data_IF_932526480028
#
_entry.id   IF_932526480028
#
_cell.length_a   1.000
_cell.length_b   1.000
_cell.length_c   1.000
_cell.angle_alpha   90.00
_cell.angle_beta   90.00
_cell.angle_gamma   90.00
#
_symmetry.space_group_name_H-M   'P 1'
#
loop_
_entity.id
_entity.type
_entity.pdbx_description
1 polymer ?
#
# COMPACT_ATOMS: atom_id res chain seq x y z
N UNK A 1 9.45 -13.14 -9.74
CA UNK A 1 9.61 -11.85 -10.22
C UNK A 1 11.11 -11.52 -9.67
N UNK A 2 12.07 -11.23 -10.08
CA UNK A 2 13.05 -10.81 -8.90
C UNK A 2 12.81 -9.60 -8.57
N UNK A 3 13.10 -9.97 -7.23
CA UNK A 3 12.93 -8.66 -6.21
C UNK A 3 13.40 -7.44 -6.69
N UNK A 4 12.62 -7.05 -7.14
CA UNK A 4 12.96 -5.02 -7.59
C UNK A 4 13.77 -4.23 -6.00
N UNK A 5 13.23 -4.97 -4.50
CA UNK A 5 13.47 -3.99 -3.93
C UNK A 5 14.98 -4.55 -3.18
N UNK A 6 15.06 -5.73 -3.84
CA UNK A 6 16.86 -6.26 -3.34
C UNK A 6 17.74 -5.37 -4.29
N UNK A 7 17.73 -5.24 -5.51
CA UNK A 7 18.45 -4.76 -6.49
C UNK A 7 18.41 -2.85 -5.81
N UNK A 8 17.99 -2.33 -5.52
CA UNK A 8 18.01 -1.29 -5.05
C UNK A 8 18.66 -1.49 -3.22
N UNK A 9 18.37 -2.30 -2.63
CA UNK A 9 18.97 -2.88 -1.42
C UNK A 9 20.51 -2.89 -1.10
N UNK A 10 20.80 -3.47 -2.50
CA UNK A 10 21.97 -3.69 -2.99
C UNK A 10 23.28 -2.89 -3.91
N UNK A 11 22.03 -1.50 -3.80
CA UNK A 11 22.76 -0.21 -4.53
C UNK A 11 23.07 -0.37 -6.02
N UNK A 12 22.07 -1.20 -6.62
CA UNK A 12 22.58 -1.19 -7.82
C UNK A 12 21.54 -0.75 -8.50
N UNK A 13 20.18 -0.23 -8.06
CA UNK A 13 19.43 1.14 -8.50
C UNK A 13 19.31 1.93 -7.36
N UNK A 14 19.03 3.13 -8.28
CA UNK A 14 18.59 4.06 -7.47
C UNK A 14 17.25 4.86 -7.59
N UNK A 15 16.15 4.35 -8.01
CA UNK A 15 15.03 4.02 -8.80
C UNK A 15 14.34 2.93 -8.95
N UNK A 16 13.14 2.38 -8.49
CA UNK A 16 12.50 1.07 -8.58
C UNK A 16 11.15 1.56 -9.22
N UNK A 17 10.60 0.88 -9.64
CA UNK A 17 8.86 1.14 -10.38
C UNK A 17 8.34 -0.34 -9.58
N UNK A 18 7.67 0.11 -8.54
CA UNK A 18 6.71 -1.07 -7.98
C UNK A 18 6.05 -0.42 -6.95
N UNK A 19 5.38 -1.45 -6.15
CA UNK A 19 4.86 -1.60 -5.08
C UNK A 19 5.14 -0.43 -4.00
N UNK A 20 4.10 0.14 -3.37
CA UNK A 20 4.22 0.76 -1.94
C UNK A 20 5.07 0.42 -0.83
N UNK A 21 5.17 -1.13 -0.61
CA UNK A 21 5.36 -2.29 0.40
C UNK A 21 6.74 -2.53 -0.26
N UNK A 22 7.25 -1.85 -0.89
CA UNK A 22 8.75 -2.43 -1.89
C UNK A 22 9.94 -1.39 -0.47
N UNK A 23 9.41 -0.26 -0.55
CA UNK A 23 10.14 0.91 -0.24
C UNK A 23 10.83 0.17 1.30
N UNK A 24 10.02 -0.54 1.85
CA UNK A 24 10.17 -1.17 3.43
C UNK A 24 11.02 -2.32 3.11
N UNK A 25 10.58 -3.33 2.33
CA UNK A 25 11.54 -4.01 1.80
C UNK A 25 12.93 -3.83 1.32
N UNK A 26 12.98 -3.06 1.12
CA UNK A 26 14.63 -2.59 0.70
C UNK A 26 15.60 -2.45 1.89
N UNK A 27 14.97 -2.21 2.77
CA UNK A 27 15.77 -1.80 4.57
C UNK A 27 15.38 -2.75 5.47
N UNK A 28 14.36 -3.59 5.37
CA UNK A 28 13.85 -4.70 6.15
C UNK A 28 14.08 -6.37 5.45
N UNK A 29 14.30 -6.98 6.21
CA UNK A 29 14.10 -8.78 6.28
C UNK A 29 15.45 -9.28 5.82
N UNK A 30 15.45 -10.56 5.26
CA UNK A 30 16.69 -11.31 5.04
C UNK A 30 17.76 -10.21 3.96
N UNK A 31 16.88 -10.38 2.87
CA UNK A 31 17.70 -9.21 1.41
C UNK A 31 17.89 -8.21 1.66
N UNK A 32 17.14 -7.19 2.84
CA UNK A 32 17.09 -6.04 3.02
C UNK A 32 18.43 -5.13 3.20
N UNK A 33 18.77 -3.92 3.42
CA UNK A 33 19.83 -3.44 3.33
C UNK A 33 19.75 -2.23 5.07
N UNK A 34 19.72 -2.32 6.15
CA UNK A 34 19.40 -1.51 6.79
C UNK A 34 20.14 -0.09 6.91
N UNK A 35 21.26 0.01 6.12
CA UNK A 35 22.13 1.60 5.64
C UNK A 35 21.47 2.59 4.88
N UNK A 36 20.27 1.75 4.62
CA UNK A 36 19.32 2.58 3.59
C UNK A 36 17.63 3.15 4.44
N UNK A 37 18.08 2.92 5.88
CA UNK A 37 17.08 3.69 6.50
C UNK A 37 16.83 5.27 6.77
N UNK A 38 16.06 5.27 6.16
CA UNK A 38 15.80 7.25 6.29
C UNK A 38 15.77 7.31 4.99
N UNK A 39 16.56 7.06 3.72
CA UNK A 39 16.69 7.22 2.81
C UNK A 39 16.70 6.67 1.55
N UNK A 40 15.21 5.83 1.85
CA UNK A 40 13.89 5.76 0.70
C UNK A 40 13.36 6.94 0.77
N UNK A 41 12.84 7.09 -0.33
CA UNK A 41 11.67 7.94 -0.73
C UNK A 41 10.67 6.85 -1.45
N UNK A 42 9.16 7.91 -1.59
CA UNK A 42 8.13 7.16 -2.56
C UNK A 42 7.88 8.24 -3.05
N UNK A 43 7.32 8.11 -4.27
CA UNK A 43 6.49 9.53 -5.28
C UNK A 43 5.67 8.53 -6.00
N UNK A 44 5.15 9.45 -6.34
CA UNK A 44 3.61 9.21 -7.31
C UNK A 44 5.01 9.09 -8.80
N UNK A 45 4.71 8.19 -9.71
CA UNK A 45 5.00 8.03 -10.71
C UNK A 45 4.40 9.22 -12.19
N UNK A 46 5.54 9.93 -12.42
CA UNK A 46 5.06 11.04 -12.97
C UNK A 46 4.14 10.68 -14.65
N UNK A 47 3.33 11.28 -14.92
CA UNK A 47 2.62 10.75 -16.01
C UNK A 47 2.50 11.92 -16.73
N UNK A 48 1.94 12.35 -17.86
CA UNK A 48 1.62 13.15 -18.84
C UNK A 48 1.01 14.29 -18.33
N UNK A 49 1.17 15.39 -18.97
CA UNK A 49 0.87 17.08 -18.19
C UNK A 49 1.19 16.99 -16.74
N UNK A 50 1.87 16.59 -16.15
CA UNK A 50 2.34 17.07 -14.76
C UNK A 50 1.53 16.37 -14.09
N UNK A 51 0.33 15.68 -14.15
CA UNK A 51 -0.48 14.50 -13.31
C UNK A 51 0.50 13.61 -13.04
N UNK A 52 -0.08 12.48 -11.84
CA UNK A 52 0.29 11.00 -11.80
C UNK A 52 -0.03 10.51 -12.74
N UNK A 53 0.79 9.43 -13.36
CA UNK A 53 0.62 8.63 -14.05
C UNK A 53 -0.48 7.47 -13.28
N UNK A 54 -1.73 6.95 -14.33
CA UNK A 54 -2.66 6.42 -13.83
C UNK A 54 -2.33 4.84 -13.53
N UNK A 55 -2.34 4.44 -12.33
CA UNK A 55 -1.79 3.37 -12.01
C UNK A 55 -3.05 2.94 -11.55
N UNK A 56 -3.00 1.18 -11.89
CA UNK A 56 -4.15 0.44 -11.48
C UNK A 56 -3.75 0.13 -9.69
N UNK A 57 -4.78 0.17 -9.15
CA UNK A 57 -4.93 0.07 -7.50
C UNK A 57 -5.38 -0.92 -7.43
N UNK A 58 -4.75 -2.08 -6.69
CA UNK A 58 -5.18 -3.52 -6.84
C UNK A 58 -5.48 -3.02 -4.56
N UNK A 59 -6.62 -3.65 -4.20
CA UNK A 59 -6.81 -3.98 -3.18
C UNK A 59 -6.89 -5.13 -2.71
N UNK A 60 -7.04 -5.80 -1.49
CA UNK A 60 -7.37 -7.03 -0.85
C UNK A 60 -8.35 -7.57 -0.44
N UNK A 61 -8.86 -8.63 -0.97
CA UNK A 61 -11.06 -8.80 -1.00
C UNK A 61 -11.00 -10.02 -0.01
N UNK A 62 -11.85 -10.11 0.81
CA UNK A 62 -12.20 -10.74 1.61
C UNK A 62 -13.34 -11.30 1.14
N UNK A 63 -13.60 -12.88 1.49
CA UNK A 63 -14.55 -13.80 0.75
C UNK A 63 -14.88 -14.66 1.63
N UNK A 64 -16.14 -15.08 1.76
CA UNK A 64 -17.22 -16.20 2.05
C UNK A 64 -16.68 -17.58 1.30
N UNK A 65 -16.28 -18.35 2.03
CA UNK A 65 -16.34 -20.13 0.90
C UNK A 65 -17.87 -20.82 0.54
N UNK A 66 -18.05 -20.39 -0.57
CA UNK A 66 -19.71 -21.12 -0.61
C UNK A 66 -19.64 -22.53 -0.30
N UNK A 67 -19.15 -23.14 -0.04
CA UNK A 67 -19.00 -24.31 0.72
C UNK A 67 -18.95 -24.50 2.24
N UNK A 68 -18.70 -23.50 3.29
CA UNK A 68 -18.87 -23.35 4.65
C UNK A 68 -20.14 -23.39 5.00
N UNK A 69 -19.95 -24.27 6.25
CA UNK A 69 -21.17 -24.50 6.53
C UNK A 69 -22.26 -23.30 7.86
N UNK A 70 -21.36 -22.16 7.66
CA UNK A 70 -20.64 -21.06 8.38
C UNK A 70 -20.93 -19.68 7.93
N UNK A 71 -21.16 -19.50 6.90
CA UNK A 71 -20.90 -18.71 5.85
C UNK A 71 -21.36 -17.47 6.94
N UNK A 72 -22.70 -17.08 7.46
CA UNK A 72 -22.79 -15.99 8.46
C UNK A 72 -22.00 -15.52 9.16
N UNK A 73 -21.18 -16.44 10.43
CA UNK A 73 -19.81 -16.06 10.99
C UNK A 73 -18.95 -15.66 10.36
N UNK A 74 -18.47 -16.05 8.81
CA UNK A 74 -17.40 -15.62 7.96
C UNK A 74 -18.01 -14.12 7.49
N UNK A 75 -19.10 -14.10 7.17
CA UNK A 75 -20.02 -12.39 6.97
C UNK A 75 -19.44 -11.40 8.46
N UNK A 76 -19.92 -11.82 9.13
CA UNK A 76 -19.53 -11.32 10.60
C UNK A 76 -18.46 -10.65 10.94
N UNK A 77 -17.91 -11.69 10.69
CA UNK A 77 -16.17 -11.22 11.00
C UNK A 77 -15.67 -10.40 9.70
N UNK A 78 -16.03 -10.39 8.60
CA UNK A 78 -15.63 -9.44 7.76
C UNK A 78 -16.73 -8.36 7.90
N UNK A 79 -17.58 -7.91 8.46
CA UNK A 79 -18.62 -6.49 8.27
C UNK A 79 -17.34 -6.11 9.53
N UNK A 80 -16.85 -6.90 11.08
CA UNK A 80 -16.19 -6.31 11.66
C UNK A 80 -15.15 -5.60 11.62
N UNK A 81 -14.02 -6.65 10.25
CA UNK A 81 -12.61 -6.36 10.14
C UNK A 81 -12.52 -5.31 8.98
N UNK A 82 -13.64 -4.86 8.62
CA UNK A 82 -13.56 -3.61 7.57
C UNK A 82 -14.54 -2.46 7.71
N UNK A 83 -14.70 -2.46 8.81
CA UNK A 83 -15.67 -1.33 9.98
C UNK A 83 -14.73 -0.13 9.87
N UNK A 84 -15.37 1.17 10.09
CA UNK A 84 -15.06 2.14 9.97
C UNK A 84 -14.11 2.55 10.95
N UNK A 85 -14.02 2.03 12.13
CA UNK A 85 -13.10 2.16 13.54
C UNK A 85 -11.86 1.23 13.38
N UNK A 86 -12.18 0.53 12.29
CA UNK A 86 -10.89 -0.70 11.99
C UNK A 86 -10.03 -0.06 10.91
N UNK A 87 -10.34 0.42 10.26
CA UNK A 87 -9.81 1.26 9.28
C UNK A 87 -9.17 2.75 9.80
N UNK A 88 -9.40 3.04 11.04
CA UNK A 88 -8.70 3.66 11.59
C UNK A 88 -7.36 3.35 12.30
N UNK A 89 -8.08 1.83 12.69
CA UNK A 89 -6.60 1.58 13.29
C UNK A 89 -5.47 1.03 11.95
N UNK A 90 -5.85 0.98 11.08
CA UNK A 90 -4.91 0.75 9.61
C UNK A 90 -4.44 2.32 9.40
N UNK A 91 -5.06 3.05 9.49
CA UNK A 91 -5.06 3.98 8.79
C UNK A 91 -3.56 4.63 9.33
N UNK A 92 -3.98 4.57 11.15
CA UNK A 92 -3.06 4.96 12.26
C UNK A 92 -1.78 4.48 12.07
N UNK A 93 -1.36 2.96 11.03
CA UNK A 93 -0.12 2.55 10.96
C UNK A 93 0.41 2.85 9.48
N UNK A 94 -0.14 3.39 8.89
CA UNK A 94 -0.02 4.17 7.38
C UNK A 94 -0.49 3.02 6.33
N UNK A 95 -1.56 2.48 6.87
CA UNK A 95 -2.09 1.68 5.75
C UNK A 95 -3.05 1.98 5.34
N UNK A 96 -3.38 2.12 3.66
CA UNK A 96 -3.79 2.43 2.74
C UNK A 96 -5.88 1.65 3.55
N UNK A 97 -6.45 2.54 3.87
CA UNK A 97 -8.38 1.84 4.15
C UNK A 97 -8.25 1.10 3.07
N UNK A 98 -10.10 0.60 3.04
CA UNK A 98 -11.02 0.22 1.74
C UNK A 98 -11.72 1.87 2.24
N UNK A 99 -11.62 2.91 2.72
CA UNK A 99 -12.41 4.34 2.27
C UNK A 99 -12.26 5.36 2.21
N UNK A 100 -12.61 6.09 1.92
CA UNK A 100 -12.06 7.51 1.63
C UNK A 100 -12.03 8.64 2.85
N UNK A 101 -12.89 8.72 3.51
CA UNK A 101 -12.90 9.30 4.39
C UNK A 101 -11.78 9.06 5.88
N UNK A 102 -11.02 7.62 6.02
CA UNK A 102 -9.91 7.25 6.55
C UNK A 102 -8.75 7.76 5.65
N UNK A 103 -8.75 7.57 4.79
CA UNK A 103 -7.55 7.96 3.37
C UNK A 103 -6.90 9.17 3.64
N UNK A 104 -7.92 10.51 3.78
CA UNK A 104 -7.80 11.76 3.75
C UNK A 104 -6.41 12.23 4.66
N UNK A 105 -6.44 11.97 5.83
CA UNK A 105 -5.59 11.96 6.32
C UNK A 105 -4.23 11.63 6.16
N UNK A 106 -4.30 9.97 5.66
CA UNK A 106 -2.62 9.57 5.00
C UNK A 106 -2.26 10.62 3.58
N UNK A 107 -3.14 12.03 3.11
CA UNK A 107 -2.67 12.42 2.26
C UNK A 107 -1.64 13.46 2.60
N UNK A 108 -1.41 13.83 3.57
CA UNK A 108 -0.83 14.33 3.63
C UNK A 108 0.55 14.71 5.11
N UNK A 109 0.60 13.06 5.20
CA UNK A 109 1.64 12.56 5.82
C UNK A 109 2.82 12.04 4.96
N UNK A 110 4.32 12.22 4.73
CA UNK A 110 5.59 11.77 4.19
C UNK A 110 5.15 11.06 4.05
N UNK A 111 5.22 10.12 4.48
CA UNK A 111 5.80 8.64 4.23
C UNK A 111 4.25 7.55 3.67
N UNK A 112 3.10 8.21 3.26
CA UNK A 112 1.53 7.64 2.47
C UNK A 112 1.86 8.86 1.56
N UNK A 113 1.84 10.26 1.61
CA UNK A 113 1.22 10.83 0.97
C UNK A 113 0.93 10.78 -0.58
N UNK A 114 2.42 10.18 -1.00
CA UNK A 114 2.52 9.81 -2.64
C UNK A 114 1.54 8.25 -2.68
N UNK A 115 1.63 7.80 -2.21
CA UNK A 115 0.27 6.75 -2.24
C UNK A 115 -0.98 6.97 -2.37
N UNK A 116 -1.33 7.60 -1.01
CA UNK A 116 -2.83 8.14 -1.52
C UNK A 116 -3.15 9.29 -2.02
N UNK A 117 -2.18 10.41 -2.14
CA UNK A 117 -2.81 11.32 -3.61
C UNK A 117 -3.03 10.53 -4.82
N UNK A 118 -2.24 9.47 -5.09
CA UNK A 118 -2.38 8.55 -6.41
C UNK A 118 -3.34 7.80 -6.37
N UNK A 119 -4.26 7.67 -5.31
CA UNK A 119 -5.55 6.56 -5.44
C UNK A 119 -6.52 7.52 -6.46
N UNK A 120 -6.96 8.85 -6.14
CA UNK A 120 -8.08 9.37 -7.18
C UNK A 120 -7.57 9.09 -8.52
N UNK A 121 -6.60 9.07 -9.05
CA UNK A 121 -6.66 8.89 -10.28
C UNK A 121 -6.25 7.74 -10.87
N UNK A 122 -6.43 6.30 -9.75
CA UNK A 122 -6.16 5.16 -9.79
C UNK A 122 -7.44 4.79 -11.12
N UNK A 123 -7.09 3.54 -11.66
CA UNK A 123 -8.34 2.67 -12.32
C UNK A 123 -8.25 1.50 -11.60
N UNK A 124 -9.22 1.25 -11.13
CA UNK A 124 -10.06 0.09 -10.82
C UNK A 124 -11.18 0.45 -10.06
#
# INVERSE_FOLDING_TARGET
>A
EQDHANVMANEKAAVIYGQAWEAGSVTTGENGNPKLEGKIATAGMPGPEGKALPSFIGGSDLATISKSKVQDLGEEWISLFTNAKSMEVLASKNILPNNEKQLEPLKQKPETAAIANAVPDAWF
#
